data_IF_297104382349
#
_entry.id   IF_297104382349
#
_cell.length_a   1.000
_cell.length_b   1.000
_cell.length_c   1.000
_cell.angle_alpha   90.00
_cell.angle_beta   90.00
_cell.angle_gamma   90.00
#
_symmetry.space_group_name_H-M   'P 1'
#
loop_
_entity.id
_entity.type
_entity.pdbx_description
1 polymer ?
#
# COMPACT_ATOMS: atom_id res chain seq x y z
N UNK A 1 10.72 0.56 -6.66
CA UNK A 1 10.00 0.87 -5.65
C UNK A 1 10.07 0.14 -4.66
N UNK A 2 10.30 0.30 -3.14
CA UNK A 2 10.65 -0.91 -2.23
C UNK A 2 9.95 -0.34 -1.10
N UNK A 3 8.49 -1.21 -1.26
CA UNK A 3 8.20 -1.19 0.34
C UNK A 3 8.58 -2.40 1.08
N UNK A 4 8.42 -1.70 2.84
CA UNK A 4 8.99 -2.52 4.00
C UNK A 4 7.33 -2.39 4.17
N UNK A 5 7.07 -3.66 5.32
CA UNK A 5 6.03 -4.47 6.20
C UNK A 5 5.87 -2.69 7.34
N UNK A 6 5.21 -2.46 7.26
CA UNK A 6 4.85 -0.92 8.20
C UNK A 6 4.41 -0.14 7.17
N UNK A 7 4.70 0.37 5.88
CA UNK A 7 4.33 1.37 5.08
C UNK A 7 2.78 1.60 5.08
N UNK A 8 2.47 2.81 4.40
CA UNK A 8 1.35 3.29 4.07
C UNK A 8 1.09 3.53 2.52
N UNK A 9 0.10 2.10 2.36
CA UNK A 9 -0.29 2.56 0.53
C UNK A 9 -1.97 3.44 0.34
N UNK A 10 -1.56 4.33 -0.07
CA UNK A 10 -1.99 5.31 -1.10
C UNK A 10 -2.93 5.02 -2.23
N UNK A 11 -3.86 4.48 -2.06
CA UNK A 11 -4.84 4.39 -3.85
C UNK A 11 -5.05 5.63 -3.98
N UNK A 12 -4.23 6.34 -4.84
CA UNK A 12 -5.15 7.27 -5.84
C UNK A 12 -5.47 6.80 -6.75
N UNK A 13 -6.58 7.21 -7.10
CA UNK A 13 -7.59 7.32 -8.09
C UNK A 13 -7.78 8.43 -8.87
N UNK A 14 -7.45 8.08 -10.04
CA UNK A 14 -7.43 9.63 -10.87
C UNK A 14 -8.72 10.05 -11.43
N UNK A 15 -9.92 9.76 -10.51
CA UNK A 15 -11.10 9.52 -10.41
C UNK A 15 -11.52 11.07 -9.31
N UNK A 16 -11.52 12.14 -9.61
CA UNK A 16 -12.60 13.24 -8.65
C UNK A 16 -13.46 12.08 -7.72
N UNK A 17 -13.19 12.31 -6.35
CA UNK A 17 -14.93 11.81 -5.53
C UNK A 17 -14.66 10.30 -5.70
N UNK A 18 -13.42 9.67 -6.32
CA UNK A 18 -13.35 7.97 -5.29
C UNK A 18 -12.67 8.20 -4.27
N UNK A 19 -13.48 7.01 -3.24
CA UNK A 19 -12.93 7.10 -2.05
C UNK A 19 -10.98 6.92 -2.11
N UNK A 20 -10.88 7.78 -1.77
CA UNK A 20 -9.30 7.16 -1.13
C UNK A 20 -9.08 6.04 -0.28
N UNK A 21 -9.02 4.81 -0.87
CA UNK A 21 -8.08 4.17 -0.20
C UNK A 21 -7.01 4.20 0.44
N UNK A 22 -6.90 3.93 1.77
CA UNK A 22 -5.20 3.75 2.59
C UNK A 22 -5.49 2.02 3.06
N UNK A 23 -4.33 1.93 3.02
CA UNK A 23 -3.87 0.08 3.58
C UNK A 23 -2.78 0.29 4.06
N UNK A 24 -2.40 -0.37 5.23
CA UNK A 24 -0.86 -0.55 5.74
C UNK A 24 -0.38 -1.76 5.06
N UNK A 25 0.84 -1.94 4.80
CA UNK A 25 1.66 -2.81 4.60
C UNK A 25 1.72 -3.88 5.65
N UNK A 26 1.22 -5.00 5.64
CA UNK A 26 1.76 -6.22 6.55
C UNK A 26 3.29 -7.04 6.17
N UNK A 27 3.35 -7.06 4.68
CA UNK A 27 4.07 -7.73 4.39
C UNK A 27 4.08 -7.81 2.79
N UNK A 28 5.63 -7.92 2.99
CA UNK A 28 6.17 -7.97 1.22
C UNK A 28 6.16 -9.15 1.09
N UNK A 29 5.66 -9.83 -0.09
CA UNK A 29 5.89 -11.14 -0.38
C UNK A 29 6.93 -11.38 -2.21
N UNK A 30 7.10 -10.16 -2.37
CA UNK A 30 8.07 -10.01 -3.38
C UNK A 30 9.73 -9.98 -3.08
N UNK A 31 10.41 -10.68 -3.60
CA UNK A 31 11.88 -10.59 -3.69
C UNK A 31 11.83 -8.94 -3.35
N UNK A 32 13.16 -8.41 -2.79
CA UNK A 32 13.08 -7.03 -2.34
C UNK A 32 12.56 -6.01 -2.68
N UNK A 33 11.35 -6.14 -1.72
CA UNK A 33 10.34 -5.13 -1.68
C UNK A 33 9.60 -5.47 -2.95
N UNK A 34 9.32 -5.88 -3.90
CA UNK A 34 8.54 -5.84 -4.66
C UNK A 34 7.70 -6.49 -4.39
N UNK A 35 5.97 -6.27 -5.23
CA UNK A 35 4.80 -6.76 -4.98
C UNK A 35 4.76 -8.08 -5.33
N UNK A 36 4.10 -9.35 -4.86
CA UNK A 36 2.89 -9.13 -4.16
C UNK A 36 3.00 -8.07 -2.85
N UNK A 37 2.11 -7.46 -2.59
CA UNK A 37 2.25 -6.60 -1.04
C UNK A 37 0.83 -7.09 -0.30
N UNK A 38 0.62 -7.59 0.93
CA UNK A 38 -0.21 -8.02 1.52
C UNK A 38 -0.52 -6.96 2.94
N UNK A 39 -1.51 -6.14 2.21
CA UNK A 39 -2.15 -4.62 3.31
C UNK A 39 -3.56 -5.31 3.93
N UNK A 40 -3.50 -4.34 4.93
CA UNK A 40 -4.64 -4.30 5.58
C UNK A 40 -5.26 -3.15 5.50
N UNK A 41 -6.64 -2.70 5.23
CA UNK A 41 -7.38 -1.96 5.37
C UNK A 41 -7.89 -1.82 6.52
N UNK A 42 -8.56 -0.14 6.78
CA UNK A 42 -8.83 0.06 8.34
C UNK A 42 -10.06 -0.79 9.06
N UNK A 43 -10.70 -1.20 7.89
CA UNK A 43 -11.99 -1.98 8.05
C UNK A 43 -11.77 -2.94 8.78
N UNK A 44 -10.29 -3.37 9.22
CA UNK A 44 -9.73 -5.00 9.53
C UNK A 44 -9.46 -6.11 8.94
N UNK A 45 -9.77 -5.29 7.23
CA UNK A 45 -10.04 -6.33 5.65
C UNK A 45 -8.18 -6.31 5.30
N UNK A 46 -7.85 -7.85 5.09
CA UNK A 46 -6.54 -7.91 4.89
C UNK A 46 -6.72 -8.48 2.76
N UNK A 47 -5.78 -8.12 2.04
CA UNK A 47 -6.19 -7.97 1.26
C UNK A 47 -4.77 -8.35 0.00
N UNK A 48 -4.50 -8.79 -0.91
CA UNK A 48 -3.09 -8.56 -2.02
C UNK A 48 -3.14 -7.58 -2.82
N UNK A 49 -2.36 -6.94 -2.59
CA UNK A 49 -2.56 -5.94 -3.61
C UNK A 49 -0.99 -6.13 -4.68
N UNK A 50 -1.46 -5.44 -5.64
CA UNK A 50 -0.41 -5.55 -7.05
C UNK A 50 -0.08 -3.78 -7.21
N UNK A 51 1.17 -3.30 -6.61
CA UNK A 51 1.26 -1.63 -7.14
C UNK A 51 1.55 -1.71 -8.35
N UNK A 52 0.32 -0.56 -9.16
CA UNK A 52 0.56 -0.23 -10.33
C UNK A 52 1.57 1.26 -10.04
N UNK A 53 1.53 1.89 -11.54
CA UNK A 53 1.90 3.04 -11.30
C UNK A 53 1.35 4.22 -10.93
N UNK A 54 -0.46 4.10 -10.44
CA UNK A 54 -1.14 4.92 -9.75
C UNK A 54 -0.75 4.82 -7.99
N UNK A 55 0.01 3.97 -7.08
CA UNK A 55 -0.17 3.89 -6.12
C UNK A 55 1.49 4.62 -5.42
N UNK A 56 1.19 5.54 -4.33
CA UNK A 56 1.57 6.36 -4.04
C UNK A 56 2.35 5.09 -2.30
N UNK A 57 3.32 5.46 -1.95
CA UNK A 57 3.91 4.07 -0.80
C UNK A 57 4.12 5.63 0.11
N UNK A 58 3.34 5.67 1.23
CA UNK A 58 4.39 6.99 2.42
C UNK A 58 4.84 5.92 3.17
N UNK A 59 6.35 6.02 3.74
CA UNK A 59 7.09 5.75 4.62
C UNK A 59 7.04 6.27 5.77
N UNK A 60 6.06 5.90 7.11
CA UNK A 60 6.51 6.88 8.10
C UNK A 60 7.07 7.38 8.57
N UNK A 61 7.98 8.92 8.16
CA UNK A 61 8.88 9.37 8.50
C UNK A 61 9.63 9.47 9.93
N UNK A 62 10.41 8.62 9.93
CA UNK A 62 11.22 8.05 10.91
C UNK A 62 11.06 9.73 11.75
N UNK A 63 10.87 10.30 12.74
CA UNK A 63 11.27 11.10 13.71
C UNK A 63 12.31 10.94 14.31
#
# INVERSE_FOLDING_TARGET
MHAVAGDRIHFKSGTVGAPEHEAEILEVQGSNGEPPYRVRFDDGHESIVYPGSDIQIEHPSSG
#
